data_IF_435627048029
#
_entry.id   IF_435627048029
#
_cell.length_a   1.000
_cell.length_b   1.000
_cell.length_c   1.000
_cell.angle_alpha   90.00
_cell.angle_beta   90.00
_cell.angle_gamma   90.00
#
_symmetry.space_group_name_H-M   'P 1'
#
loop_
_entity.id
_entity.type
_entity.pdbx_description
1 polymer ?
#
# COMPACT_ATOMS: atom_id res chain seq x y z
N UNK A 1 2.11 -5.67 23.45
CA UNK A 1 1.61 -6.12 22.17
C UNK A 1 2.35 -5.78 21.01
N UNK A 2 2.85 -6.10 20.55
CA UNK A 2 3.17 -6.07 18.98
C UNK A 2 2.08 -5.47 17.87
N UNK A 3 2.36 -4.24 17.58
CA UNK A 3 0.76 -3.35 16.60
C UNK A 3 1.03 -3.91 15.02
N UNK A 4 0.85 -5.27 15.13
CA UNK A 4 1.10 -6.15 13.49
C UNK A 4 0.88 -4.82 11.97
N UNK A 5 -0.50 -3.99 12.38
CA UNK A 5 -0.96 -3.32 11.47
C UNK A 5 -0.10 -2.27 11.20
N UNK A 6 0.06 -1.82 12.35
CA UNK A 6 1.22 -0.26 12.09
C UNK A 6 2.55 -1.13 11.71
N UNK A 7 2.98 -1.97 11.96
CA UNK A 7 4.61 -2.20 11.27
C UNK A 7 3.64 -2.78 9.75
N UNK A 8 3.15 -3.15 9.43
CA UNK A 8 2.80 -3.23 7.64
C UNK A 8 2.27 -2.08 7.57
N UNK A 9 1.60 -1.49 8.06
CA UNK A 9 1.41 0.43 7.34
C UNK A 9 2.36 0.78 7.11
N UNK A 10 3.66 0.52 8.02
CA UNK A 10 4.87 1.69 8.22
C UNK A 10 5.76 0.81 6.63
N UNK A 11 5.62 -0.52 6.48
CA UNK A 11 6.41 -0.44 5.76
C UNK A 11 5.63 -0.74 4.41
N UNK A 12 4.48 -0.64 4.15
CA UNK A 12 3.99 -0.51 2.60
C UNK A 12 3.93 1.15 2.79
N UNK A 13 3.95 1.73 3.67
CA UNK A 13 4.57 2.95 3.34
C UNK A 13 5.99 3.76 3.26
N UNK A 14 7.13 2.64 4.06
CA UNK A 14 7.79 2.85 3.14
C UNK A 14 8.76 2.56 2.28
N UNK A 15 8.17 0.99 1.81
CA UNK A 15 8.17 0.41 0.62
C UNK A 15 7.95 1.47 -0.94
N UNK A 16 6.94 2.13 -0.86
CA UNK A 16 6.42 2.71 -1.86
C UNK A 16 5.72 1.73 -3.33
N UNK A 17 6.11 0.85 -3.18
CA UNK A 17 5.92 -0.12 -4.50
C UNK A 17 5.36 -1.64 -3.63
N UNK A 18 5.27 -2.55 -4.48
CA UNK A 18 4.03 -3.99 -4.14
C UNK A 18 5.02 -4.70 -3.79
N UNK A 19 4.70 -4.92 -2.05
CA UNK A 19 5.39 -5.61 -1.18
C UNK A 19 4.33 -7.53 -1.44
N UNK A 20 5.77 -7.93 -1.47
CA UNK A 20 4.33 -9.49 -0.98
C UNK A 20 4.41 -10.02 -0.12
N UNK A 21 3.35 -10.88 -0.02
CA UNK A 21 2.86 -11.45 1.57
C UNK A 21 3.58 -12.77 1.41
N UNK A 22 4.38 -12.99 0.52
CA UNK A 22 5.13 -13.66 1.52
C UNK A 22 6.39 -13.12 2.50
N UNK A 23 6.98 -12.08 1.99
CA UNK A 23 8.22 -11.38 2.29
C UNK A 23 7.51 -10.64 3.55
N UNK A 24 6.41 -10.12 3.54
CA UNK A 24 5.62 -9.54 4.82
C UNK A 24 5.61 -10.88 5.86
N UNK A 25 5.29 -11.91 5.43
CA UNK A 25 5.09 -12.72 6.60
C UNK A 25 6.26 -13.46 7.14
N UNK A 26 7.55 -13.26 6.46
CA UNK A 26 8.89 -13.87 6.85
C UNK A 26 9.46 -12.91 7.85
N UNK A 27 9.54 -11.53 7.37
CA UNK A 27 10.01 -10.48 8.30
C UNK A 27 9.29 -10.36 9.30
N UNK A 28 7.88 -10.57 9.46
CA UNK A 28 6.94 -10.88 10.42
C UNK A 28 7.23 -11.81 11.41
N UNK A 29 7.41 -13.22 11.16
CA UNK A 29 7.33 -14.12 11.79
C UNK A 29 5.94 -15.04 11.37
N UNK A 30 4.98 -13.73 10.52
CA UNK A 30 3.52 -14.52 10.61
C UNK A 30 3.13 -15.58 9.62
N UNK A 31 2.01 -16.69 9.70
CA UNK A 31 1.35 -17.27 8.79
C UNK A 31 0.86 -16.34 7.79
N UNK A 32 0.89 -17.03 6.50
CA UNK A 32 -0.10 -16.30 5.49
C UNK A 32 -1.56 -16.44 5.78
N UNK A 33 -2.21 -16.74 6.92
CA UNK A 33 -3.58 -16.33 7.09
C UNK A 33 -3.62 -15.56 8.15
N UNK A 34 -3.07 -15.47 9.29
CA UNK A 34 -2.72 -14.72 10.04
C UNK A 34 -2.75 -13.05 9.00
N UNK A 35 -1.80 -13.06 8.30
CA UNK A 35 -1.50 -11.94 7.57
C UNK A 35 -2.37 -11.52 6.77
N UNK A 36 -3.11 -11.82 5.72
CA UNK A 36 -4.64 -12.03 5.10
C UNK A 36 -5.47 -10.93 6.14
N UNK A 37 -5.44 -12.00 7.72
CA UNK A 37 -6.71 -11.15 8.08
C UNK A 37 -6.13 -9.81 8.89
N UNK A 38 -4.91 -9.63 9.00
CA UNK A 38 -4.83 -8.46 9.64
C UNK A 38 -4.50 -7.45 8.71
N UNK A 39 -4.39 -7.76 6.95
CA UNK A 39 -4.59 -6.76 5.92
C UNK A 39 -5.41 -6.49 5.72
N UNK A 40 -6.62 -7.55 5.88
CA UNK A 40 -8.00 -7.57 5.63
C UNK A 40 -8.99 -6.09 6.30
N UNK A 41 -8.23 -6.27 7.80
CA UNK A 41 -8.52 -5.32 9.17
C UNK A 41 -8.10 -4.05 8.70
N UNK A 42 -6.81 -3.82 8.30
CA UNK A 42 -6.40 -2.66 7.46
C UNK A 42 -6.53 -1.89 6.58
N UNK A 43 -6.58 -2.70 5.18
CA UNK A 43 -7.47 -2.40 4.06
C UNK A 43 -8.54 -1.62 4.68
N UNK A 44 -9.93 -2.23 5.33
CA UNK A 44 -11.27 -1.68 5.81
C UNK A 44 -10.95 -0.26 6.78
N UNK A 45 -10.43 -0.58 7.56
CA UNK A 45 -9.58 0.54 7.96
C UNK A 45 -8.98 1.85 7.14
N UNK A 46 -8.41 1.84 6.24
CA UNK A 46 -8.17 2.73 5.16
C UNK A 46 -9.21 3.13 4.55
N UNK A 47 -10.41 2.12 3.82
CA UNK A 47 -11.46 2.33 3.39
C UNK A 47 -12.47 2.96 4.21
N UNK A 48 -12.59 2.63 5.57
CA UNK A 48 -13.49 3.51 6.16
C UNK A 48 -12.88 4.86 6.58
N UNK A 49 -11.86 5.33 6.34
CA UNK A 49 -11.01 6.63 7.25
C UNK A 49 -11.34 7.87 6.53
N UNK A 50 -11.91 7.76 5.24
CA UNK A 50 -12.40 9.00 4.20
C UNK A 50 -11.55 9.44 3.78
N UNK A 51 -9.49 9.17 3.93
CA UNK A 51 -8.32 9.58 3.93
C UNK A 51 -7.90 9.43 2.23
N UNK A 52 -6.61 10.19 1.69
CA UNK A 52 -6.24 10.26 0.67
C UNK A 52 -5.41 8.52 0.01
N UNK A 53 -5.29 8.05 1.24
CA UNK A 53 -4.68 6.67 0.61
C UNK A 53 -5.29 5.45 0.48
N UNK A 54 -5.41 4.25 -0.26
CA UNK A 54 -5.89 3.38 0.82
C UNK A 54 -4.81 2.51 0.14
N UNK A 55 -5.05 0.74 0.36
CA UNK A 55 -4.12 -0.28 0.32
C UNK A 55 -4.45 -1.29 -0.46
N UNK A 56 -3.78 -1.43 -1.51
CA UNK A 56 -4.74 -2.38 -2.76
C UNK A 56 -4.10 -3.86 -2.58
N UNK A 57 -4.94 -5.01 -2.94
CA UNK A 57 -4.14 -6.48 -3.29
C UNK A 57 -3.70 -6.63 -4.52
N UNK A 58 -2.77 -6.86 -4.79
CA UNK A 58 -2.36 -7.30 -6.12
C UNK A 58 -1.56 -8.30 -6.74
N UNK A 59 -2.35 -9.51 -7.03
CA UNK A 59 -2.01 -10.71 -7.31
C UNK A 59 -1.30 -11.56 -5.41
N UNK A 60 -0.09 -11.21 -4.96
CA UNK A 60 0.34 -11.84 -4.43
C UNK A 60 0.86 -10.82 -3.26
N UNK A 61 0.52 -10.06 -3.47
CA UNK A 61 0.88 -9.00 -3.00
C UNK A 61 0.43 -7.76 -2.23
N UNK A 62 0.59 -6.68 -1.87
CA UNK A 62 0.02 -5.19 -1.36
C UNK A 62 1.35 -4.31 -1.47
N UNK A 63 -0.14 -3.13 -1.64
CA UNK A 63 0.14 -1.98 -2.54
C UNK A 63 -0.23 -0.95 -1.61
N UNK A 64 0.51 0.24 -0.68
CA UNK A 64 -0.55 1.23 -0.66
C UNK A 64 -0.46 2.47 -1.60
N UNK A 65 -1.58 3.14 -2.28
CA UNK A 65 -1.52 4.11 -3.30
C UNK A 65 -2.27 5.66 -2.59
N UNK A 66 -2.45 6.32 -3.44
CA UNK A 66 -3.47 7.43 -3.49
C UNK A 66 -4.88 6.45 -4.13
N UNK A 67 -5.76 7.21 -3.06
CA UNK A 67 -7.48 7.12 -3.96
C UNK A 67 -7.26 7.81 -5.48
N UNK A 68 -8.06 6.92 -6.35
CA UNK A 68 -8.61 7.48 -7.83
C UNK A 68 -9.12 8.74 -8.09
N UNK A 69 -9.90 9.19 -6.34
CA UNK A 69 -10.80 10.50 -5.72
C UNK A 69 -9.74 11.34 -6.17
N UNK A 70 -8.65 11.50 -5.63
CA UNK A 70 -7.92 13.00 -5.93
C UNK A 70 -6.42 12.53 -7.26
N UNK A 71 -7.08 11.51 -8.11
CA UNK A 71 -6.34 11.79 -8.90
C UNK A 71 -6.16 12.97 -9.63
N UNK A 72 -7.11 13.68 -10.18
CA UNK A 72 -7.36 14.54 -11.05
C UNK A 72 -6.49 16.00 -10.56
N UNK A 73 -6.49 15.95 -8.14
CA UNK A 73 -5.77 17.13 -7.69
C UNK A 73 -4.41 16.92 -7.67
N UNK A 74 -3.94 15.46 -7.80
CA UNK A 74 -2.42 15.16 -8.06
C UNK A 74 -2.14 14.44 -9.09
N UNK A 75 -2.57 14.91 -9.97
CA UNK A 75 -2.18 14.32 -11.68
C UNK A 75 -0.71 15.23 -11.80
N UNK A 76 -1.17 16.92 -11.83
CA UNK A 76 0.32 17.76 -11.86
C UNK A 76 1.14 17.53 -11.29
N UNK A 77 1.44 16.54 -10.23
CA UNK A 77 2.40 16.07 -9.90
C UNK A 77 3.17 14.99 -10.02
N UNK A 78 2.17 14.41 -11.00
CA UNK A 78 3.01 12.80 -11.21
C UNK A 78 2.90 13.12 -12.74
N UNK A 79 2.22 13.59 -13.64
CA UNK A 79 2.02 14.18 -15.00
C UNK A 79 3.20 15.24 -15.36
N UNK A 80 3.99 15.79 -15.08
CA UNK A 80 5.22 16.35 -14.65
C UNK A 80 5.57 15.71 -15.90
N UNK A 81 5.74 16.51 -17.03
CA UNK A 81 6.02 15.91 -18.71
C UNK A 81 7.24 14.88 -18.56
N UNK A 82 6.93 13.61 -18.47
CA UNK A 82 8.65 13.45 -18.76
C UNK A 82 8.72 14.15 -19.95
N UNK A 83 10.20 14.47 -19.61
CA UNK A 83 11.18 15.57 -20.89
C UNK A 83 11.77 14.15 -21.76
N UNK A 84 10.69 14.21 -22.68
CA UNK A 84 10.82 13.13 -23.84
C UNK A 84 12.27 13.77 -24.73
N UNK A 85 13.25 13.27 -24.04
CA UNK A 85 15.00 13.70 -24.34
C UNK A 85 14.50 13.23 -26.04
N UNK A 86 14.95 15.00 -26.34
CA UNK A 86 16.27 15.30 -27.95
C UNK A 86 15.27 14.29 -29.17
N UNK A 87 14.93 14.08 -30.05
CA UNK A 87 15.29 13.71 -31.54
C UNK A 87 15.01 15.29 -32.21
#
# INVERSE_FOLDING_TARGET
MKNYEAIIEALLFASGHKVEASEMASILGLDKKELDEIMDRLIKKYDENNGGLMIRKIKDGYQMCSRPEYHDDIKEYFEQPQKQGLT
#
